data_IF_439136615444
#
_entry.id   IF_439136615444
#
_cell.length_a   1.000
_cell.length_b   1.000
_cell.length_c   1.000
_cell.angle_alpha   90.00
_cell.angle_beta   90.00
_cell.angle_gamma   90.00
#
_symmetry.space_group_name_H-M   'P 1'
#
loop_
_entity.id
_entity.type
_entity.pdbx_description
1 polymer ?
#
# COMPACT_ATOMS: atom_id res chain seq x y z
N UNK A 1 -41.24 19.14 -23.72
CA UNK A 1 -39.75 18.86 -24.49
C UNK A 1 -38.48 18.82 -23.60
N UNK A 2 -37.99 17.92 -23.40
CA UNK A 2 -36.67 17.48 -22.30
C UNK A 2 -35.27 18.15 -22.96
N UNK A 3 -35.18 19.27 -22.01
CA UNK A 3 -33.34 19.69 -22.34
C UNK A 3 -32.64 19.37 -22.24
N UNK A 4 -32.08 17.99 -22.83
CA UNK A 4 -30.72 17.15 -22.52
C UNK A 4 -29.44 18.79 -22.84
N UNK A 5 -28.54 18.30 -22.00
CA UNK A 5 -27.44 19.09 -21.73
C UNK A 5 -26.39 18.39 -22.48
N UNK A 6 -25.73 19.42 -23.66
CA UNK A 6 -24.93 18.60 -24.53
C UNK A 6 -23.09 18.37 -23.86
N UNK A 7 -22.72 17.01 -24.39
CA UNK A 7 -21.88 16.52 -24.08
C UNK A 7 -20.40 17.41 -23.91
N UNK A 8 -19.79 17.36 -23.34
CA UNK A 8 -18.41 17.59 -23.10
C UNK A 8 -17.79 17.70 -24.52
N UNK A 9 -17.34 18.33 -25.59
CA UNK A 9 -16.48 18.52 -26.70
C UNK A 9 -14.64 17.48 -26.26
N UNK A 10 -14.73 16.49 -26.47
CA UNK A 10 -13.22 15.91 -26.84
C UNK A 10 -11.97 17.24 -26.93
N UNK A 11 -11.13 17.16 -26.17
CA UNK A 11 -10.07 18.09 -26.23
C UNK A 11 -8.93 17.51 -28.06
N UNK A 12 -9.05 18.46 -28.64
CA UNK A 12 -9.03 18.12 -30.41
C UNK A 12 -7.31 18.58 -30.04
N UNK A 13 -6.20 17.76 -30.49
CA UNK A 13 -5.19 17.71 -30.52
C UNK A 13 -3.90 16.88 -30.67
N UNK A 14 -3.68 15.86 -31.36
CA UNK A 14 -2.29 15.20 -31.08
C UNK A 14 -1.07 16.24 -30.76
N UNK A 15 -0.20 16.50 -29.80
CA UNK A 15 0.72 16.85 -29.19
C UNK A 15 0.22 18.01 -28.43
N UNK A 16 -0.73 18.35 -27.64
CA UNK A 16 -0.76 18.89 -26.55
C UNK A 16 0.20 18.22 -25.31
N UNK A 17 1.47 18.71 -25.04
CA UNK A 17 2.28 18.34 -24.06
C UNK A 17 1.32 18.26 -22.48
N UNK A 18 1.22 16.53 -21.74
CA UNK A 18 0.31 16.58 -20.56
C UNK A 18 1.20 17.44 -19.92
N UNK A 19 -0.96 18.67 -19.24
CA UNK A 19 -0.27 19.74 -17.98
C UNK A 19 -0.12 18.87 -16.59
N UNK A 20 0.38 19.39 -15.78
CA UNK A 20 1.47 19.46 -14.74
C UNK A 20 0.51 18.84 -13.73
N UNK A 21 -0.85 18.57 -14.22
CA UNK A 21 -2.11 18.45 -13.19
C UNK A 21 -2.06 16.71 -13.84
N UNK A 22 -1.79 15.96 -14.61
CA UNK A 22 -1.68 14.93 -15.44
C UNK A 22 -0.52 14.53 -14.86
N UNK A 23 0.56 15.05 -14.36
CA UNK A 23 2.15 14.83 -13.88
C UNK A 23 2.09 13.39 -12.00
N UNK A 24 0.73 12.90 -11.99
CA UNK A 24 1.20 12.34 -11.07
C UNK A 24 1.16 10.79 -10.93
N UNK A 25 2.07 10.16 -12.77
CA UNK A 25 1.94 9.14 -12.83
C UNK A 25 3.74 8.70 -12.82
N UNK A 26 3.76 8.51 -10.90
CA UNK A 26 5.31 7.86 -10.86
C UNK A 26 6.14 7.91 -11.92
N UNK A 27 7.02 8.61 -12.07
CA UNK A 27 8.55 8.35 -11.98
C UNK A 27 9.58 8.95 -11.39
N UNK A 28 9.95 8.16 -10.63
CA UNK A 28 11.49 8.23 -10.08
C UNK A 28 11.93 9.33 -9.40
N UNK A 29 11.98 8.78 -7.23
CA UNK A 29 13.02 8.70 -6.87
C UNK A 29 13.09 8.29 -5.74
N UNK A 30 13.39 7.07 -5.85
CA UNK A 30 13.43 5.92 -4.60
C UNK A 30 15.21 5.75 -3.94
N UNK A 31 15.42 7.32 -3.73
CA UNK A 31 16.59 7.86 -2.91
C UNK A 31 16.06 8.37 -1.78
N UNK A 32 14.79 8.77 -1.32
CA UNK A 32 14.41 9.48 -0.34
C UNK A 32 14.67 8.56 0.69
N UNK A 33 15.09 8.39 1.92
CA UNK A 33 14.76 7.52 3.02
C UNK A 33 13.93 7.54 3.25
N UNK A 34 13.26 6.47 3.59
CA UNK A 34 11.37 6.22 3.81
C UNK A 34 11.20 6.98 5.21
N UNK A 35 10.21 8.30 5.19
CA UNK A 35 10.47 8.53 6.22
C UNK A 35 9.83 7.53 6.76
N UNK A 36 10.57 7.07 8.52
CA UNK A 36 10.40 6.08 9.29
C UNK A 36 8.77 5.92 9.75
N UNK A 37 7.73 6.97 9.23
CA UNK A 37 6.49 6.30 9.84
C UNK A 37 5.49 6.33 8.63
N UNK A 38 6.58 6.10 7.16
CA UNK A 38 5.33 5.30 6.53
C UNK A 38 4.87 4.29 6.40
N UNK A 39 4.06 3.58 6.30
CA UNK A 39 3.90 1.91 6.44
C UNK A 39 4.07 1.50 4.53
N UNK A 40 4.73 0.65 4.45
CA UNK A 40 5.10 0.14 3.09
C UNK A 40 3.66 -0.94 3.13
N UNK A 41 3.26 -1.53 2.32
CA UNK A 41 2.29 -2.56 2.25
C UNK A 41 3.11 -3.94 1.64
N UNK A 42 3.12 -4.74 2.26
CA UNK A 42 4.02 -6.01 2.04
C UNK A 42 2.67 -6.70 1.87
N UNK A 43 2.38 -7.37 0.10
CA UNK A 43 1.53 -8.50 -0.29
C UNK A 43 2.38 -10.00 0.11
N UNK A 44 1.80 -10.66 1.53
CA UNK A 44 2.02 -11.69 1.75
C UNK A 44 0.78 -12.90 0.94
N UNK A 45 1.07 -14.13 0.14
CA UNK A 45 -0.05 -15.07 -0.12
C UNK A 45 0.28 -15.72 0.89
N UNK A 46 -0.37 -16.21 1.98
CA UNK A 46 -1.24 -16.94 3.04
C UNK A 46 -2.21 -17.95 2.74
N UNK A 47 -1.97 -18.99 3.02
CA UNK A 47 -3.55 -20.24 3.30
C UNK A 47 -4.15 -19.51 4.54
N UNK A 48 -5.85 -19.98 3.50
CA UNK A 48 -7.04 -19.37 4.26
C UNK A 48 -7.14 -19.80 5.87
N UNK A 49 -6.74 -20.98 6.07
CA UNK A 49 -6.95 -21.37 7.59
C UNK A 49 -5.49 -20.64 8.30
N UNK A 50 -4.64 -20.39 7.80
CA UNK A 50 -3.53 -19.51 8.42
C UNK A 50 -4.07 -18.22 8.56
N UNK A 51 -4.87 -17.75 7.52
CA UNK A 51 -5.48 -16.30 7.87
C UNK A 51 -6.91 -16.01 9.36
N UNK A 52 -7.53 -17.35 9.36
CA UNK A 52 -8.21 -17.21 10.26
C UNK A 52 -7.66 -17.40 11.75
N UNK A 53 -6.45 -18.14 11.54
CA UNK A 53 -6.23 -18.73 12.97
C UNK A 53 -5.56 -16.91 13.61
N UNK A 54 -4.27 -16.62 12.40
CA UNK A 54 -4.02 -15.26 12.98
C UNK A 54 -4.62 -14.07 13.72
N UNK A 55 -6.04 -13.83 12.72
CA UNK A 55 -7.45 -12.88 13.31
C UNK A 55 -7.92 -13.76 14.67
N UNK A 56 -7.85 -14.96 14.97
CA UNK A 56 -8.48 -15.38 16.19
C UNK A 56 -7.85 -15.02 17.19
N UNK A 57 -6.01 -15.04 16.81
CA UNK A 57 -5.06 -14.56 17.75
C UNK A 57 -5.27 -12.86 18.36
N UNK A 58 -5.23 -12.22 16.72
CA UNK A 58 -5.56 -10.81 17.21
C UNK A 58 -6.67 -10.45 17.99
N UNK A 59 -7.92 -11.33 18.08
CA UNK A 59 -8.72 -10.70 18.90
C UNK A 59 -8.34 -11.02 20.36
N UNK A 60 -7.78 -12.71 20.70
CA UNK A 60 -7.39 -13.28 22.08
C UNK A 60 -7.03 -12.13 23.02
N UNK A 61 -5.80 -11.51 21.93
CA UNK A 61 -4.90 -10.67 22.42
C UNK A 61 -5.25 -9.02 22.86
N UNK A 62 -6.10 -8.78 21.89
CA UNK A 62 -6.71 -7.41 21.91
C UNK A 62 -5.74 -6.69 21.27
N UNK A 63 -5.22 -7.50 19.94
CA UNK A 63 -3.99 -6.64 19.02
C UNK A 63 -4.21 -6.83 17.88
N UNK A 64 -4.00 -5.96 17.25
CA UNK A 64 -4.12 -5.94 15.56
C UNK A 64 -3.57 -6.62 14.81
N UNK A 65 -3.82 -7.63 13.68
CA UNK A 65 -3.11 -8.35 12.71
C UNK A 65 -1.36 -8.05 12.44
N UNK A 66 -1.57 -6.67 12.35
CA UNK A 66 -0.18 -5.68 11.67
C UNK A 66 0.42 -6.37 13.09
N UNK A 67 0.25 -5.79 13.81
CA UNK A 67 1.13 -5.52 15.17
C UNK A 67 1.52 -7.10 15.36
N UNK A 68 0.52 -8.40 15.41
CA UNK A 68 0.45 -9.30 16.18
C UNK A 68 1.68 -10.24 14.64
N UNK A 69 1.60 -9.91 13.52
CA UNK A 69 2.75 -10.35 12.75
C UNK A 69 3.79 -9.72 12.36
N UNK A 70 3.99 -8.65 12.75
CA UNK A 70 4.80 -7.58 13.35
C UNK A 70 6.37 -8.10 13.92
N UNK A 71 5.23 -8.35 15.31
CA UNK A 71 6.44 -8.36 16.44
C UNK A 71 6.64 -10.25 16.13
N UNK A 72 5.70 -11.24 15.59
CA UNK A 72 6.15 -12.69 15.37
C UNK A 72 7.54 -12.88 14.20
N UNK A 73 8.15 -11.43 12.86
CA UNK A 73 8.88 -12.02 12.17
C UNK A 73 9.80 -10.81 13.36
N UNK A 74 9.88 -10.23 13.94
CA UNK A 74 10.92 -9.98 14.49
C UNK A 74 11.84 -10.43 15.46
N UNK A 75 10.75 -11.34 16.21
CA UNK A 75 11.52 -12.06 17.02
C UNK A 75 11.96 -13.07 16.37
N UNK A 76 11.32 -13.79 15.40
CA UNK A 76 11.95 -14.48 14.23
C UNK A 76 13.44 -13.89 13.74
N UNK A 77 13.09 -12.80 13.19
CA UNK A 77 14.56 -12.21 12.81
C UNK A 77 15.43 -12.09 14.22
N UNK A 78 15.30 -11.49 14.81
CA UNK A 78 16.35 -11.97 16.32
C UNK A 78 16.31 -13.34 16.64
N UNK A 79 15.66 -13.77 16.75
CA UNK A 79 16.25 -15.60 16.85
C UNK A 79 17.04 -16.25 15.99
N UNK A 80 17.11 -15.83 14.42
CA UNK A 80 17.61 -16.14 13.57
C UNK A 80 19.14 -15.56 13.18
N UNK A 81 19.14 -14.44 13.98
CA UNK A 81 20.66 -13.83 14.30
C UNK A 81 20.94 -12.81 12.87
N UNK A 82 19.84 -11.81 12.42
CA UNK A 82 19.61 -10.85 11.65
C UNK A 82 19.31 -9.57 12.43
N UNK A 83 19.86 -9.24 13.57
CA UNK A 83 19.23 -8.04 13.42
C UNK A 83 20.33 -6.95 12.80
N UNK A 84 20.03 -6.14 11.65
CA UNK A 84 21.00 -4.49 11.83
C UNK A 84 21.12 -4.11 12.65
N UNK A 85 21.65 -4.04 13.07
CA UNK A 85 22.91 -2.56 13.89
C UNK A 85 22.05 -1.11 13.24
#
# INVERSE_FOLDING_TARGET
MVDVPRPPKRPVGKGLPPTSETLSVVMGNNTEKPESTVDVPMNLRVPEEFRQRVRQFALDHKTSVKKATVKALEEMMERMGSAPQ
#
